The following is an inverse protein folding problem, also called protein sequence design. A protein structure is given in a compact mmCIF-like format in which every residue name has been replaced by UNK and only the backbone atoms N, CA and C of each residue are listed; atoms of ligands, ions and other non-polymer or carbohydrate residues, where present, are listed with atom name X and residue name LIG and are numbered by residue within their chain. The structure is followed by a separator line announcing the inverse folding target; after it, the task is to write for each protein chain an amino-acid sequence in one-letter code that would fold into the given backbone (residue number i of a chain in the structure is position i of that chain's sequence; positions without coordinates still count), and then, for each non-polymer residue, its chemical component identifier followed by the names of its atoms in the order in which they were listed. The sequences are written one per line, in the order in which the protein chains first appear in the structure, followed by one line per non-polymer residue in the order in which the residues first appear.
data_IF_176079003390
#
_entry.id   IF_176079003390
#
_cell.length_a   1.000
_cell.length_b   1.000
_cell.length_c   1.000
_cell.angle_alpha   90.00
_cell.angle_beta   90.00
_cell.angle_gamma   90.00
#
_symmetry.space_group_name_H-M   'P 1'
#
loop_
_entity.id
_entity.type
_entity.pdbx_description
1 polymer ?
#
# COMPACT_ATOMS: atom_id res chain seq x y z
N UNK A 1 34.22 10.62 11.77
CA UNK A 1 33.49 9.36 11.92
C UNK A 1 32.08 9.43 10.80
N UNK A 2 32.92 8.83 9.76
CA UNK A 2 31.87 8.16 8.48
C UNK A 2 30.09 7.78 9.12
N UNK A 3 28.93 8.53 9.16
CA UNK A 3 27.84 7.59 9.16
C UNK A 3 27.42 7.11 7.46
N UNK A 4 27.44 5.54 7.58
CA UNK A 4 27.16 4.65 6.59
C UNK A 4 25.66 5.24 5.82
N UNK A 5 25.98 5.03 4.20
CA UNK A 5 25.51 5.56 4.08
C UNK A 5 23.69 4.48 4.27
N UNK A 6 23.55 3.39 4.69
CA UNK A 6 22.50 3.05 4.74
C UNK A 6 21.80 3.46 6.03
N UNK A 7 22.61 3.82 7.08
CA UNK A 7 21.66 5.06 7.94
C UNK A 7 21.21 6.08 7.78
N UNK A 8 21.63 6.96 6.04
CA UNK A 8 20.74 7.41 5.52
C UNK A 8 19.37 7.50 5.09
N UNK A 9 20.15 6.19 4.19
CA UNK A 9 18.74 5.77 3.49
C UNK A 9 17.39 4.98 4.36
N UNK A 10 17.82 4.40 5.24
CA UNK A 10 17.12 3.72 6.87
C UNK A 10 16.40 5.29 7.15
N UNK A 11 17.04 6.55 7.36
CA UNK A 11 16.69 7.37 8.39
C UNK A 11 15.76 8.47 7.12
N UNK A 12 16.29 8.14 5.91
CA UNK A 12 15.05 8.93 4.59
C UNK A 12 13.94 8.28 4.37
N UNK A 13 14.14 6.92 4.44
CA UNK A 13 12.63 5.78 4.76
C UNK A 13 11.79 5.92 5.91
N UNK A 14 12.44 5.99 6.91
CA UNK A 14 11.46 6.29 8.01
C UNK A 14 11.03 7.64 8.00
N UNK A 15 11.88 8.73 7.74
CA UNK A 15 11.15 9.97 7.14
C UNK A 15 10.17 10.31 6.47
N UNK A 16 10.15 9.43 5.23
CA UNK A 16 9.22 8.81 3.94
C UNK A 16 7.91 8.34 4.66
N UNK A 17 8.01 7.13 5.36
CA UNK A 17 7.22 6.48 6.03
C UNK A 17 6.06 7.06 6.64
N UNK A 18 6.95 8.15 7.87
CA UNK A 18 5.95 8.98 8.79
C UNK A 18 4.96 9.96 8.62
N UNK A 19 5.85 10.57 6.73
CA UNK A 19 5.22 11.47 6.33
C UNK A 19 3.46 10.89 5.46
N UNK A 20 3.50 8.92 5.40
CA UNK A 20 2.33 8.56 4.51
C UNK A 20 1.60 8.16 6.07
N UNK A 21 1.88 8.50 7.30
CA UNK A 21 1.16 8.05 8.48
C UNK A 21 1.70 9.29 8.97
N UNK A 22 0.88 10.35 7.75
CA UNK A 22 0.80 11.99 8.96
C UNK A 22 -0.97 11.90 9.32
N UNK A 23 -1.13 12.62 9.90
CA UNK A 23 -2.99 12.70 10.42
C UNK A 23 -3.73 12.86 9.40
N UNK A 24 -3.45 13.85 8.87
CA UNK A 24 -4.11 14.15 7.28
C UNK A 24 -4.33 12.87 6.30
N UNK A 25 -3.36 12.06 5.85
CA UNK A 25 -3.78 10.51 5.38
C UNK A 25 -4.44 9.96 6.11
N UNK A 26 -4.04 9.93 7.61
CA UNK A 26 -4.96 9.12 9.01
C UNK A 26 -6.46 9.41 8.32
N UNK A 27 -6.85 10.34 8.74
CA UNK A 27 -8.22 11.17 8.23
C UNK A 27 -9.01 10.54 7.10
N UNK A 28 -8.40 10.98 5.84
CA UNK A 28 -8.47 10.36 4.64
C UNK A 28 -8.86 8.88 4.56
N UNK A 29 -7.77 8.09 5.25
CA UNK A 29 -8.23 6.15 5.40
C UNK A 29 -9.32 5.97 6.26
N UNK A 30 -9.57 6.79 7.08
CA UNK A 30 -11.05 6.80 7.92
C UNK A 30 -11.91 7.16 7.30
N UNK A 31 -11.93 8.21 6.78
CA UNK A 31 -13.42 8.56 6.13
C UNK A 31 -13.49 7.60 4.75
N UNK A 32 -12.70 7.13 3.96
CA UNK A 32 -12.73 5.78 2.87
C UNK A 32 -12.83 4.27 3.22
N UNK A 33 -12.58 4.27 4.79
CA UNK A 33 -12.47 3.06 5.12
C UNK A 33 -13.20 1.81 4.80
N UNK A 34 -14.77 2.12 4.96
CA UNK A 34 -15.74 1.04 3.91
C UNK A 34 -14.93 0.56 2.52
N UNK A 35 -14.85 1.98 1.79
CA UNK A 35 -14.49 1.23 0.59
C UNK A 35 -12.98 1.02 0.09
N UNK A 36 -12.22 1.14 1.19
CA UNK A 36 -10.91 -0.02 1.41
C UNK A 36 -11.23 -0.93 1.33
N UNK A 37 -12.38 -1.21 2.72
CA UNK A 37 -12.05 -2.67 3.09
C UNK A 37 -12.90 -3.47 2.15
N UNK A 38 -14.36 -2.68 1.23
CA UNK A 38 -14.94 -3.35 0.06
C UNK A 38 -13.40 -3.74 -1.16
N UNK A 39 -12.71 -2.61 -1.32
CA UNK A 39 -11.95 -2.88 -2.14
C UNK A 39 -10.88 -4.48 -1.56
N UNK A 40 -10.14 -4.36 -0.43
CA UNK A 40 -9.58 -5.54 -0.26
C UNK A 40 -10.55 -6.84 0.10
N UNK A 41 -11.75 -6.84 0.79
CA UNK A 41 -11.85 -8.01 0.71
C UNK A 41 -12.44 -8.69 -0.74
N UNK A 42 -12.63 -7.87 -1.79
CA UNK A 42 -12.82 -8.65 -3.24
C UNK A 42 -12.00 -8.80 -4.14
N UNK A 43 -10.63 -8.43 -3.63
CA UNK A 43 -9.43 -8.77 -4.21
C UNK A 43 -8.36 -9.62 -3.39
N UNK A 44 -8.91 -9.64 -2.45
CA UNK A 44 -8.05 -10.91 -1.10
C UNK A 44 -8.86 -12.11 -0.89
N UNK A 45 -7.73 -12.89 -0.42
CA UNK A 45 -8.34 -14.63 -0.20
C UNK A 45 -8.24 -15.31 -1.05
N UNK A 46 -8.19 -15.08 -2.09
CA UNK A 46 -8.11 -16.43 -3.38
C UNK A 46 -6.67 -17.37 -3.16
N UNK A 47 -6.00 -17.04 -2.23
CA UNK A 47 -4.73 -17.97 -2.15
C UNK A 47 -4.54 -18.01 -0.40
N UNK A 48 -5.48 -17.53 0.23
CA UNK A 48 -5.87 -17.96 1.45
C UNK A 48 -6.34 -19.03 1.76
N UNK A 49 -5.85 -20.24 2.49
CA UNK A 49 -6.12 -21.34 3.16
C UNK A 49 -7.67 -21.24 3.70
N UNK A 50 -8.35 -22.52 3.87
CA UNK A 50 -9.57 -22.78 4.47
C UNK A 50 -9.70 -22.14 6.28
N UNK A 51 -10.20 -21.44 6.96
CA UNK A 51 -10.01 -21.33 8.46
C UNK A 51 -8.96 -20.53 8.45
N UNK A 52 -8.06 -19.79 7.71
CA UNK A 52 -7.11 -18.73 7.99
C UNK A 52 -7.93 -17.34 7.27
N UNK A 53 -7.96 -16.35 8.35
CA UNK A 53 -7.77 -14.48 8.18
C UNK A 53 -7.46 -14.64 6.77
N UNK A 54 -8.38 -14.06 6.12
CA UNK A 54 -7.75 -13.93 4.49
C UNK A 54 -7.24 -12.45 4.59
N UNK A 55 -5.86 -12.56 3.64
CA UNK A 55 -4.93 -11.95 3.49
C UNK A 55 -5.32 -11.41 2.05
N UNK A 56 -3.89 -10.41 1.51
CA UNK A 56 -4.06 -10.13 -0.11
C UNK A 56 -2.71 -10.37 0.07
N UNK A 57 -2.00 -11.01 -1.31
CA UNK A 57 -1.04 -11.35 -1.73
C UNK A 57 -0.30 -10.52 -2.63
N UNK A 58 0.80 -10.55 -2.84
CA UNK A 58 1.45 -9.59 -3.82
C UNK A 58 0.45 -9.69 -5.06
N UNK A 59 0.64 -11.13 -5.64
CA UNK A 59 -0.57 -11.04 -7.08
C UNK A 59 -1.89 -10.42 -6.96
N UNK A 60 -2.05 -10.27 -5.56
CA UNK A 60 -3.55 -9.80 -5.59
C UNK A 60 -3.49 -8.64 -5.64
N UNK A 61 -2.33 -8.02 -4.94
CA UNK A 61 -2.41 -6.71 -4.90
C UNK A 61 -2.09 -6.04 -6.02
N UNK A 62 -1.04 -6.55 -6.99
CA UNK A 62 -1.13 -6.31 -8.77
C UNK A 62 -1.99 -6.35 -9.65
N UNK A 63 -2.77 -7.41 -9.31
CA UNK A 63 -4.00 -7.69 -10.27
C UNK A 63 -5.22 -6.09 -9.75
N UNK A 64 -5.33 -5.63 -8.65
CA UNK A 64 -5.94 -4.60 -8.15
C UNK A 64 -5.05 -3.17 -8.74
N UNK A 65 -4.10 -3.13 -9.04
CA UNK A 65 -3.39 -1.66 -9.71
C UNK A 65 -3.49 -1.81 -11.51
N UNK A 66 -3.95 -3.04 -11.85
CA UNK A 66 -3.90 -3.49 -13.47
C UNK A 66 -5.53 -3.14 -13.55
N UNK A 67 -6.41 -3.78 -12.66
CA UNK A 67 -7.54 -3.58 -13.01
C UNK A 67 -7.69 -2.11 -12.69
N UNK A 68 -7.15 -1.51 -11.52
CA UNK A 68 -7.69 0.16 -11.52
C UNK A 68 -6.86 1.08 -12.61
N UNK A 69 -6.55 0.52 -13.82
CA UNK A 69 -6.39 1.27 -14.99
C UNK A 69 -5.01 2.22 -13.92
N UNK A 70 -3.88 1.76 -13.31
CA UNK A 70 -3.51 3.28 -12.37
C UNK A 70 -1.94 2.86 -12.96
N UNK A 71 -1.51 1.86 -13.61
CA UNK A 71 -0.05 1.92 -14.24
C UNK A 71 0.06 2.96 -15.03
N UNK A 72 1.27 3.73 -14.82
CA UNK A 72 1.80 4.76 -15.96
C UNK A 72 3.16 4.77 -16.59
N UNK A 73 3.66 5.20 -17.05
CA UNK A 73 5.40 4.94 -17.46
C UNK A 73 6.09 5.28 -16.10
N UNK A 74 6.09 6.10 -15.14
CA UNK A 74 6.37 6.80 -14.11
C UNK A 74 5.72 6.00 -13.11
N UNK A 75 4.90 4.90 -12.99
CA UNK A 75 4.22 4.21 -11.99
C UNK A 75 3.95 2.63 -12.27
N UNK A 76 5.13 1.98 -12.26
CA UNK A 76 5.32 0.85 -12.80
C UNK A 76 5.19 -0.71 -11.67
N UNK A 77 4.73 -1.56 -12.57
CA UNK A 77 4.61 -2.73 -11.73
C UNK A 77 5.43 -2.80 -10.69
N UNK A 78 6.80 -2.32 -11.25
CA UNK A 78 8.05 -2.37 -10.13
C UNK A 78 7.78 -1.65 -8.80
N UNK A 79 7.35 -0.30 -9.13
CA UNK A 79 6.72 0.63 -7.92
C UNK A 79 5.65 0.05 -7.22
N UNK A 80 4.76 -0.80 -7.83
CA UNK A 80 3.61 -1.17 -6.80
C UNK A 80 4.15 -2.84 -6.08
N UNK A 81 5.28 -3.48 -6.70
CA UNK A 81 6.55 -4.27 -5.55
C UNK A 81 7.10 -3.47 -4.30
N UNK A 82 7.25 -2.16 -4.80
CA UNK A 82 7.93 -1.22 -3.82
C UNK A 82 7.15 -0.95 -2.51
N UNK A 83 6.15 -0.66 -3.22
CA UNK A 83 4.99 -0.42 -1.99
C UNK A 83 4.59 -1.08 -1.34
N UNK A 84 4.33 -2.85 -1.68
CA UNK A 84 3.59 -3.76 -0.95
C UNK A 84 5.22 -4.11 -0.12
N UNK A 85 6.56 -4.30 -0.66
CA UNK A 85 7.51 -4.25 0.20
C UNK A 85 6.92 -3.55 2.08
N UNK A 86 7.43 -2.10 0.96
CA UNK A 86 7.32 -0.66 2.33
C UNK A 86 6.21 -1.02 3.49
N UNK A 87 5.14 -1.38 2.75
CA UNK A 87 3.41 -1.87 3.92
C UNK A 87 3.89 -2.85 4.78
N UNK A 88 4.35 -4.21 4.01
CA UNK A 88 4.73 -5.39 5.28
C UNK A 88 5.75 -4.89 5.86
N UNK A 89 6.33 -3.93 6.12
CA UNK A 89 7.17 -3.61 7.16
C UNK A 89 8.82 -4.94 6.92
N UNK A 90 9.87 -4.60 7.46
CA UNK A 90 10.58 -5.66 7.73
C UNK A 90 10.15 -6.62 8.64
N UNK A 91 9.64 -8.07 8.25
CA UNK A 91 9.71 -9.05 9.45
C UNK A 91 10.55 -9.34 9.75
N UNK A 92 10.68 -9.80 11.04
CA UNK A 92 12.02 -10.15 11.69
C UNK A 92 12.80 -11.47 10.92
N UNK A 93 11.69 -12.65 10.89
CA UNK A 93 12.01 -13.72 9.97
C UNK A 93 11.18 -14.11 8.63
N UNK A 94 12.11 -13.87 7.63
CA UNK A 94 11.49 -14.20 6.33
C UNK A 94 11.81 -15.82 5.95
N UNK A 95 12.74 -16.64 6.33
CA UNK A 95 13.20 -17.91 6.17
C UNK A 95 12.27 -18.97 6.42
N UNK A 96 11.46 -18.82 7.59
CA UNK A 96 11.10 -20.01 8.06
C UNK A 96 8.90 -19.36 7.80
N UNK A 97 8.87 -18.31 7.87
CA UNK A 97 7.55 -17.61 7.80
C UNK A 97 7.03 -17.28 6.66
N UNK A 98 5.79 -17.42 5.92
CA UNK A 98 4.91 -17.36 4.85
C UNK A 98 4.33 -15.78 4.63
N UNK A 99 4.54 -15.20 5.87
CA UNK A 99 4.01 -13.85 6.43
C UNK A 99 4.38 -12.55 5.80
N UNK A 100 5.36 -12.41 5.09
CA UNK A 100 6.21 -11.38 4.18
C UNK A 100 5.41 -11.49 2.99
N UNK A 101 4.55 -12.29 3.03
CA UNK A 101 3.49 -12.23 1.57
C UNK A 101 2.32 -11.96 2.02
N UNK A 102 2.00 -12.12 2.87
CA UNK A 102 0.46 -11.84 3.31
C UNK A 102 -0.11 -10.50 3.84
N UNK A 103 -0.60 -9.70 3.18
CA UNK A 103 -0.71 -8.44 3.50
C UNK A 103 -1.90 -8.25 4.20
N UNK A 104 -1.96 -8.01 5.37
CA UNK A 104 -3.48 -7.65 6.18
C UNK A 104 -4.12 -6.09 5.60
N UNK A 105 -5.19 -5.78 6.06
CA UNK A 105 -5.79 -4.72 5.99
C UNK A 105 -4.91 -3.64 6.09
N UNK A 106 -4.65 -3.61 7.45
CA UNK A 106 -3.53 -2.09 7.93
C UNK A 106 -2.22 -2.13 6.84
N UNK A 107 -2.42 -3.16 6.53
CA UNK A 107 -0.66 -3.10 5.40
C UNK A 107 -1.44 -2.88 4.19
N UNK A 108 -2.21 -3.18 3.25
CA UNK A 108 -2.85 -2.74 2.73
C UNK A 108 -3.45 -1.04 2.80
N UNK A 109 -3.84 -0.59 3.58
CA UNK A 109 -4.15 0.53 3.76
C UNK A 109 -2.66 1.49 3.71
N UNK A 110 -1.63 1.11 4.50
CA UNK A 110 -0.03 2.13 4.60
C UNK A 110 0.23 1.47 2.74
N UNK A 111 0.25 0.34 2.13
CA UNK A 111 0.84 0.28 0.68
C UNK A 111 -0.20 1.41 -0.56
N UNK A 112 -1.10 1.23 -0.05
CA UNK A 112 -2.17 2.47 -0.73
C UNK A 112 -1.70 3.79 -0.50
N UNK A 113 -1.32 3.97 0.72
CA UNK A 113 -0.60 5.66 0.79
C UNK A 113 0.67 5.69 0.34
N UNK A 114 1.49 4.35 0.31
CA UNK A 114 2.80 4.64 -0.25
C UNK A 114 3.06 4.65 -2.13
N UNK A 115 2.22 4.20 -2.33
CA UNK A 115 0.99 4.10 -4.05
C UNK A 115 1.46 5.32 -4.40
N UNK A 116 0.46 6.05 -3.54
CA UNK A 116 0.29 7.30 -3.99
C UNK A 116 1.11 8.38 -3.93
N UNK A 117 1.98 8.14 -2.70
CA UNK A 117 3.34 9.01 -2.88
C UNK A 117 4.51 8.45 -4.27
N UNK A 118 4.48 7.37 -4.10
CA UNK A 118 5.47 6.68 -5.46
C UNK A 118 4.62 7.36 -6.75
N UNK A 119 4.03 7.85 -6.58
CA UNK A 119 3.08 8.39 -8.01
C UNK A 119 3.54 9.94 -8.21
N UNK A 120 4.45 10.90 -7.87
CA UNK A 120 5.10 11.71 -7.21
C UNK A 120 4.26 13.03 -6.35
N UNK A 121 3.44 12.46 -5.48
CA UNK A 121 2.69 13.70 -4.88
C UNK A 121 4.00 13.51 -4.12
N UNK A 122 3.74 15.63 -3.37
CA UNK A 122 4.95 15.89 -3.01
C UNK A 122 4.32 15.98 -1.15
N UNK A 123 4.97 15.86 -0.40
CA UNK A 123 4.64 15.39 1.14
C UNK A 123 3.85 16.07 1.61
N UNK A 124 3.53 17.80 0.52
CA UNK A 124 2.13 18.69 1.24
C UNK A 124 1.05 18.36 0.47
N UNK A 125 0.93 17.53 -0.50
CA UNK A 125 0.03 17.18 -0.99
C UNK A 125 -0.39 15.59 -1.26
N UNK A 126 0.15 15.21 -0.22
CA UNK A 126 -0.31 13.67 -0.26
C UNK A 126 -1.64 13.14 0.38
N UNK A 127 -1.80 13.80 1.33
CA UNK A 127 -3.58 13.47 1.60
C UNK A 127 -4.50 13.63 0.70
N UNK A 128 -4.40 14.81 0.19
CA UNK A 128 -5.56 15.50 -1.65
C UNK A 128 -5.29 14.43 -2.41
N UNK A 129 -3.96 13.67 -2.57
CA UNK A 129 -3.35 12.69 -3.54
C UNK A 129 -3.71 10.90 -3.36
N UNK A 130 -3.92 10.77 -2.09
CA UNK A 130 -4.46 9.95 -1.69
C UNK A 130 -5.99 9.61 -1.76
N UNK A 131 -6.64 10.86 -1.52
CA UNK A 131 -7.99 10.83 -1.53
C UNK A 131 -8.56 11.24 -3.29
N UNK A 132 -7.95 11.56 -3.47
CA UNK A 132 -8.07 11.70 -5.18
C UNK A 132 -7.59 10.53 -5.92
N UNK A 133 -7.11 9.77 -5.67
CA UNK A 133 -6.65 8.02 -6.13
C UNK A 133 -7.44 7.07 -5.18
N UNK A 134 -8.39 7.20 -4.39
CA UNK A 134 -9.37 6.64 -3.97
C UNK A 134 -10.30 6.60 -4.60
N UNK A 135 -10.80 7.96 -4.84
CA UNK A 135 -11.95 8.26 -5.27
C UNK A 135 -12.00 7.80 -6.76
N UNK A 136 -11.50 8.26 -7.31
CA UNK A 136 -10.86 8.07 -8.72
C UNK A 136 -10.88 6.79 -9.53
N UNK A 137 -10.15 5.60 -8.86
CA UNK A 137 -9.49 4.56 -8.83
C UNK A 137 -10.11 3.22 -8.07
N UNK A 138 -10.47 3.58 -6.42
CA UNK A 138 -10.93 2.44 -6.20
C UNK A 138 -12.42 2.58 -5.47
N UNK A 139 -13.23 3.89 -5.81
CA UNK A 139 -14.50 3.90 -5.56
C UNK A 139 -14.98 3.00 -6.84
N UNK A 140 -14.57 3.09 -7.83
CA UNK A 140 -15.50 2.18 -9.09
C UNK A 140 -15.48 0.87 -8.61
N UNK A 141 -13.96 0.57 -8.50
CA UNK A 141 -14.01 -0.86 -8.22
C UNK A 141 -15.09 -1.78 -6.92
N UNK A 142 -14.88 -0.59 -6.21
CA UNK A 142 -15.67 -1.10 -4.96
C UNK A 142 -16.97 -0.97 -5.23
N UNK A 143 -17.58 -0.51 -6.31
CA UNK A 143 -19.04 -0.16 -6.54
C UNK A 143 -19.05 -1.52 -8.14
N UNK A 144 -17.93 -2.19 -8.01
CA UNK A 144 -18.49 -2.99 -9.14
C UNK A 144 -18.29 -2.86 -10.61
N UNK A 145 -18.20 -1.51 -10.84
CA UNK A 145 -17.75 -0.83 -12.20
C UNK A 145 -16.32 -0.42 -12.18
#
# INVERSE_FOLDING_TARGET
MVVPAWRWAAALLTARTARILSLAVDDVMKKYHGTLQEVYRRFSGRVTPPGVAKFMSFGEFQELWESSHSLTPEFTQRRVGFAFRVAMMTQSEEMLKTRFQEMNFVEFQHAVGVAAFLRGQSARGLADGVEGFIREKLVPIARGR
#
